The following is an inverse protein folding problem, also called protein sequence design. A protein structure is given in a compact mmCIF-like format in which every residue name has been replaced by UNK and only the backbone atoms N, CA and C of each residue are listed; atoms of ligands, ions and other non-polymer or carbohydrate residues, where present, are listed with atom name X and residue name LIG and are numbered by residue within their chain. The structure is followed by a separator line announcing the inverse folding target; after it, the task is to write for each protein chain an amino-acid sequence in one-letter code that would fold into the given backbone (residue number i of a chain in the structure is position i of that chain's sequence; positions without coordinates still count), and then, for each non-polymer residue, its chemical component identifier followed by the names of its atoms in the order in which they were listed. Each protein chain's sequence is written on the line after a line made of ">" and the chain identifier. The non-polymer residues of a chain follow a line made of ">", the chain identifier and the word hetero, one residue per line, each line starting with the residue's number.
data_IF_981132969945
#
_entry.id   IF_981132969945
#
_cell.length_a   1.000
_cell.length_b   1.000
_cell.length_c   1.000
_cell.angle_alpha   90.00
_cell.angle_beta   90.00
_cell.angle_gamma   90.00
#
_symmetry.space_group_name_H-M   'P 1'
#
loop_
_entity.id
_entity.type
_entity.pdbx_description
1 polymer ?
#
# COMPACT_ATOMS: atom_id res chain seq x y z
N UNK A 1 3.51 -5.10 21.10
CA UNK A 1 3.30 -5.92 20.41
C UNK A 1 3.87 -7.14 21.04
N UNK A 2 2.95 -8.03 22.17
CA UNK A 2 3.61 -9.27 22.70
C UNK A 2 4.10 -10.60 21.73
N UNK A 3 4.73 -10.46 20.92
CA UNK A 3 5.41 -11.39 19.85
C UNK A 3 6.75 -11.59 20.22
N UNK A 4 7.09 -13.05 19.78
CA UNK A 4 8.40 -13.93 19.81
C UNK A 4 9.20 -12.78 18.42
N UNK A 5 10.63 -12.26 18.96
CA UNK A 5 11.60 -11.68 18.08
C UNK A 5 12.55 -12.50 17.32
N UNK A 6 12.96 -12.02 16.55
CA UNK A 6 13.97 -12.57 15.70
C UNK A 6 15.56 -12.12 16.00
N UNK A 7 16.36 -12.70 17.21
CA UNK A 7 17.40 -12.55 17.23
C UNK A 7 17.18 -11.76 18.56
N UNK A 8 16.06 -11.12 19.07
CA UNK A 8 16.12 -10.49 20.25
C UNK A 8 15.35 -8.99 19.37
N UNK A 9 15.01 -8.88 18.34
CA UNK A 9 14.72 -7.46 17.52
C UNK A 9 13.46 -7.91 16.54
N UNK A 10 12.56 -6.69 16.45
CA UNK A 10 11.68 -7.15 15.24
C UNK A 10 12.48 -6.62 14.17
N UNK A 11 11.51 -6.83 12.95
CA UNK A 11 11.70 -6.78 12.11
C UNK A 11 10.73 -5.59 11.25
N UNK A 12 11.46 -4.32 10.60
CA UNK A 12 10.04 -3.31 9.94
C UNK A 12 10.46 -3.41 8.90
N UNK A 13 9.50 -2.96 8.03
CA UNK A 13 10.11 -3.45 6.66
C UNK A 13 9.68 -1.88 5.97
N UNK A 14 9.72 -0.73 5.36
CA UNK A 14 9.67 0.07 4.72
C UNK A 14 10.12 0.30 3.48
N UNK A 15 9.23 1.44 3.10
CA UNK A 15 9.68 2.11 1.48
C UNK A 15 10.80 2.81 1.55
N UNK A 16 12.09 2.96 0.75
CA UNK A 16 12.94 3.88 0.38
C UNK A 16 12.77 5.86 1.12
N UNK A 17 11.23 5.96 0.39
CA UNK A 17 10.48 7.24 0.67
C UNK A 17 10.67 7.77 2.20
N UNK A 18 10.07 6.14 3.07
CA UNK A 18 10.26 6.32 4.55
C UNK A 18 11.36 6.34 5.27
N UNK A 19 12.11 5.58 4.89
CA UNK A 19 13.65 5.33 4.80
C UNK A 19 14.57 6.86 4.98
N UNK A 20 14.24 7.54 3.98
CA UNK A 20 14.55 9.25 3.48
C UNK A 20 14.47 9.68 5.21
N UNK A 21 12.81 10.04 5.46
CA UNK A 21 12.53 10.72 6.98
C UNK A 21 12.81 9.89 7.92
N UNK A 22 12.89 9.17 8.07
CA UNK A 22 13.41 7.97 9.17
C UNK A 22 15.23 8.81 9.55
N UNK A 23 16.40 8.34 8.29
CA UNK A 23 17.90 8.99 8.14
C UNK A 23 17.53 10.40 8.79
N UNK A 24 16.85 11.19 8.49
CA UNK A 24 16.68 12.58 8.98
C UNK A 24 16.93 12.93 10.14
N UNK A 25 15.70 11.85 11.07
CA UNK A 25 15.70 11.81 12.61
C UNK A 25 16.57 12.28 13.55
N UNK A 26 16.84 12.95 14.24
CA UNK A 26 17.85 13.07 15.62
C UNK A 26 18.31 11.73 16.41
N UNK A 27 17.27 11.70 16.65
CA UNK A 27 17.56 10.08 17.33
C UNK A 27 18.00 9.14 16.28
N UNK A 28 17.61 8.80 15.32
CA UNK A 28 18.50 7.95 14.95
C UNK A 28 19.62 8.30 14.26
N UNK A 29 19.83 9.64 13.76
CA UNK A 29 21.72 10.04 13.69
C UNK A 29 22.42 9.50 14.78
N UNK A 30 21.60 10.28 16.27
CA UNK A 30 22.35 9.81 17.65
C UNK A 30 22.66 8.59 17.65
N UNK A 31 21.83 7.43 17.55
CA UNK A 31 22.10 6.15 17.81
C UNK A 31 23.05 5.54 16.64
N UNK A 32 23.22 5.75 15.61
CA UNK A 32 24.15 5.26 14.74
C UNK A 32 25.54 6.23 14.94
N UNK A 33 25.31 7.09 15.43
CA UNK A 33 26.83 7.84 15.79
C UNK A 33 27.96 6.75 16.85
N UNK A 34 27.09 6.20 17.93
CA UNK A 34 27.72 5.06 18.81
C UNK A 34 27.47 3.99 18.25
N UNK A 35 27.17 3.50 17.40
CA UNK A 35 27.19 2.22 16.88
C UNK A 35 28.24 1.73 15.81
N UNK A 36 28.80 0.91 16.24
CA UNK A 36 29.89 0.30 15.06
C UNK A 36 28.63 -0.13 13.94
N UNK A 37 28.74 -0.11 13.02
CA UNK A 37 28.13 -0.11 11.41
C UNK A 37 28.65 -1.57 11.17
N UNK A 38 27.57 -2.63 11.49
CA UNK A 38 27.61 -4.19 11.42
C UNK A 38 26.25 -4.46 10.32
N UNK A 39 26.64 -4.30 8.91
CA UNK A 39 25.70 -4.34 8.10
C UNK A 39 25.66 -5.74 7.75
N UNK A 40 24.49 -6.66 8.52
CA UNK A 40 24.30 -7.75 7.95
C UNK A 40 23.22 -8.59 7.15
N UNK A 41 22.24 -7.59 6.49
CA UNK A 41 21.75 -8.55 5.38
C UNK A 41 21.32 -6.95 4.40
N UNK A 42 21.42 -7.46 2.91
CA UNK A 42 20.86 -6.76 2.00
C UNK A 42 19.64 -5.72 2.43
N UNK A 43 19.21 -4.55 2.14
CA UNK A 43 18.47 -3.68 2.31
C UNK A 43 17.94 -3.21 4.12
N UNK A 44 19.15 -3.56 4.70
CA UNK A 44 19.18 -3.38 5.74
C UNK A 44 19.37 -2.12 6.32
N UNK A 45 18.83 -0.95 7.05
CA UNK A 45 19.18 0.60 6.92
C UNK A 45 19.69 0.94 8.41
N UNK A 46 19.22 -0.04 9.33
CA UNK A 46 20.10 0.18 10.77
C UNK A 46 18.74 -0.38 11.73
N UNK A 47 19.23 -0.10 12.97
CA UNK A 47 18.40 -0.54 14.03
C UNK A 47 18.07 0.56 14.71
N UNK A 48 17.24 0.55 15.32
CA UNK A 48 16.21 1.30 16.55
C UNK A 48 15.52 1.03 17.83
N UNK A 49 15.91 1.43 19.10
CA UNK A 49 14.55 0.77 19.93
C UNK A 49 14.48 -1.04 19.60
N UNK A 50 15.41 -1.59 19.48
CA UNK A 50 15.07 -3.05 19.59
C UNK A 50 14.01 -3.63 17.98
N UNK A 51 14.36 -2.47 16.99
CA UNK A 51 13.14 -2.46 15.72
C UNK A 51 14.97 -2.38 14.69
N UNK A 52 14.85 -3.82 13.78
CA UNK A 52 15.48 -3.84 12.56
C UNK A 52 14.85 -3.31 11.53
N UNK A 53 15.39 -1.89 10.75
CA UNK A 53 14.21 -1.55 9.70
C UNK A 53 15.24 -1.78 8.32
N UNK A 54 14.17 -2.59 6.96
CA UNK A 54 14.52 -3.44 6.29
C UNK A 54 13.74 -2.39 4.98
N UNK A 55 14.84 -1.86 4.10
CA UNK A 55 13.81 -1.05 2.82
C UNK A 55 13.77 -2.05 1.58
N UNK A 56 12.58 -1.26 1.15
CA UNK A 56 12.58 -2.35 -0.34
C UNK A 56 10.97 -1.68 -0.79
N UNK A 57 11.36 -1.11 -2.12
CA UNK A 57 10.48 -0.59 -3.28
C UNK A 57 9.15 -1.60 -3.24
N UNK A 58 9.02 -2.52 -2.68
CA UNK A 58 7.64 -3.54 -3.41
C UNK A 58 7.24 -3.12 -1.76
N UNK A 59 7.41 -2.45 -0.72
CA UNK A 59 6.67 -1.86 0.47
C UNK A 59 5.27 -1.35 0.13
N UNK A 60 3.98 -1.72 0.95
CA UNK A 60 2.78 -1.10 0.16
C UNK A 60 2.72 0.44 0.47
N UNK A 61 2.25 1.43 -0.75
CA UNK A 61 2.03 2.49 -0.98
C UNK A 61 0.26 2.29 -1.23
N UNK A 62 -0.65 3.00 -0.47
CA UNK A 62 -1.83 3.36 -0.48
C UNK A 62 -2.47 4.72 -0.88
N UNK A 63 -2.28 4.66 -2.27
CA UNK A 63 -2.98 5.86 -2.95
C UNK A 63 -4.54 5.80 -3.37
N UNK A 64 -5.27 6.59 -3.25
CA UNK A 64 -6.78 6.83 -3.18
C UNK A 64 -7.25 6.19 -4.75
N UNK A 65 -7.65 5.87 -5.22
CA UNK A 65 -8.06 5.61 -6.57
C UNK A 65 -8.87 6.62 -7.13
N UNK A 66 -8.86 7.47 -8.01
CA UNK A 66 -9.62 8.76 -8.80
C UNK A 66 -10.99 8.75 -8.49
N UNK A 67 -12.17 9.57 -7.91
CA UNK A 67 -13.26 9.47 -7.56
C UNK A 67 -14.15 9.48 -8.53
N UNK A 68 -13.45 10.53 -9.89
CA UNK A 68 -14.11 10.70 -11.23
C UNK A 68 -13.14 10.11 -12.33
N UNK A 69 -14.03 9.89 -13.31
CA UNK A 69 -13.48 9.33 -14.76
C UNK A 69 -12.01 10.10 -14.91
N UNK A 70 -12.47 11.32 -15.09
CA UNK A 70 -11.69 12.38 -15.52
C UNK A 70 -10.87 13.44 -14.29
N UNK A 71 -11.50 12.89 -12.94
CA UNK A 71 -10.89 14.20 -12.18
C UNK A 71 -10.50 13.23 -10.79
N UNK A 72 -9.43 13.22 -9.93
CA UNK A 72 -9.27 12.67 -8.81
C UNK A 72 -9.69 12.75 -7.68
N UNK A 73 -10.05 14.14 -7.69
CA UNK A 73 -11.17 14.76 -6.45
C UNK A 73 -12.24 15.36 -7.39
N UNK A 74 -13.16 15.47 -6.20
CA UNK A 74 -14.66 16.24 -6.31
C UNK A 74 -14.65 17.50 -5.32
N UNK A 75 -15.72 18.28 -5.69
CA UNK A 75 -16.06 19.14 -4.73
C UNK A 75 -17.35 19.18 -4.60
N UNK A 76 -17.91 19.59 -3.19
CA UNK A 76 -19.32 19.55 -2.47
C UNK A 76 -20.41 21.00 -3.80
N UNK A 77 -21.16 20.50 -4.29
CA UNK A 77 -22.03 21.49 -4.75
C UNK A 77 -23.21 22.16 -3.84
N UNK A 78 -23.36 23.11 -3.35
CA UNK A 78 -23.71 23.97 -2.66
C UNK A 78 -23.08 23.47 -0.92
N UNK A 79 -23.83 24.39 0.08
CA UNK A 79 -23.49 24.07 1.38
C UNK A 79 -23.96 23.34 1.75
N UNK A 80 -23.70 22.20 2.69
CA UNK A 80 -24.35 21.35 3.49
C UNK A 80 -24.15 21.63 4.96
N UNK A 81 -25.22 21.26 5.60
CA UNK A 81 -25.26 21.42 6.57
C UNK A 81 -26.34 20.31 8.06
N UNK A 82 -25.31 19.39 8.78
CA UNK A 82 -25.85 18.30 9.07
C UNK A 82 -26.66 17.05 8.12
N UNK A 83 -26.03 16.92 7.12
CA UNK A 83 -26.84 15.88 6.27
C UNK A 83 -26.00 14.58 5.76
N UNK A 84 -26.72 13.75 5.60
CA UNK A 84 -25.82 12.28 5.40
C UNK A 84 -25.63 12.51 3.54
N UNK A 85 -26.40 12.77 3.02
CA UNK A 85 -26.66 13.28 1.53
C UNK A 85 -25.51 14.56 1.17
N UNK A 86 -24.48 14.66 0.42
CA UNK A 86 -23.78 15.40 -0.66
C UNK A 86 -23.87 15.58 -1.77
N UNK A 87 -24.55 16.42 -2.53
CA UNK A 87 -24.48 16.67 -3.77
C UNK A 87 -22.82 17.34 -4.21
N UNK A 88 -22.36 16.71 -5.41
CA UNK A 88 -21.03 17.17 -5.86
C UNK A 88 -21.08 17.83 -7.22
N UNK A 89 -19.65 18.23 -7.75
CA UNK A 89 -19.15 18.41 -9.11
C UNK A 89 -18.13 17.81 -9.17
N UNK A 90 -16.98 18.75 -10.24
CA UNK A 90 -15.93 18.74 -10.49
C UNK A 90 -15.25 17.78 -11.21
N UNK A 91 -16.14 16.35 -11.64
CA UNK A 91 -16.01 15.42 -12.21
C UNK A 91 -17.31 14.22 -12.49
N UNK A 92 -17.02 13.28 -13.69
CA UNK A 92 -17.83 12.83 -14.30
C UNK A 92 -17.87 10.79 -13.23
N UNK A 93 -18.88 10.46 -12.60
CA UNK A 93 -19.11 9.51 -11.57
C UNK A 93 -20.27 9.14 -12.17
N UNK A 94 -20.09 7.87 -12.01
CA UNK A 94 -21.02 6.61 -12.34
C UNK A 94 -21.76 6.20 -11.39
N UNK A 95 -23.26 6.07 -11.58
CA UNK A 95 -23.79 5.63 -9.95
C UNK A 95 -23.51 4.59 -9.53
N UNK A 96 -23.21 4.24 -8.48
CA UNK A 96 -22.88 3.16 -7.46
C UNK A 96 -21.40 2.45 -7.53
N UNK A 97 -20.66 3.23 -8.39
CA UNK A 97 -19.14 3.27 -8.25
C UNK A 97 -18.11 3.90 -7.46
N UNK A 98 -18.91 5.07 -6.35
CA UNK A 98 -18.11 5.07 -4.89
C UNK A 98 -18.70 4.25 -3.79
N UNK A 99 -19.88 3.06 -4.03
CA UNK A 99 -20.21 2.65 -3.04
C UNK A 99 -19.75 1.80 -2.39
N UNK A 100 -19.27 1.63 -0.57
CA UNK A 100 -18.32 1.65 -0.52
C UNK A 100 -17.07 2.16 0.00
N UNK A 101 -16.59 2.86 -0.84
CA UNK A 101 -15.54 3.72 -0.97
C UNK A 101 -15.18 4.35 0.37
N UNK A 102 -14.33 4.96 0.71
CA UNK A 102 -13.91 6.01 1.58
C UNK A 102 -13.23 7.29 1.01
N UNK A 103 -14.20 8.63 0.96
CA UNK A 103 -14.01 9.89 1.09
C UNK A 103 -13.52 10.86 2.14
N UNK A 104 -12.78 11.26 1.87
CA UNK A 104 -12.24 12.78 3.06
C UNK A 104 -12.53 13.90 2.44
N UNK A 105 -13.13 14.71 3.81
CA UNK A 105 -13.71 15.84 3.90
C UNK A 105 -13.68 16.40 4.55
N UNK A 106 -13.17 17.86 4.88
CA UNK A 106 -12.92 18.34 6.37
C UNK A 106 -12.08 17.90 6.28
N UNK A 107 -11.17 16.87 6.05
CA UNK A 107 -10.21 16.49 7.39
C UNK A 107 -10.37 15.20 7.91
N UNK A 108 -11.94 14.51 7.47
CA UNK A 108 -12.50 13.79 8.51
C UNK A 108 -12.93 12.85 7.02
N UNK A 109 -12.66 11.53 7.24
CA UNK A 109 -13.09 10.61 6.17
C UNK A 109 -14.40 9.74 6.69
N UNK A 110 -14.92 9.47 5.38
CA UNK A 110 -16.25 9.35 5.48
C UNK A 110 -16.76 7.97 4.50
N UNK A 111 -17.26 7.15 5.23
CA UNK A 111 -17.61 6.11 4.34
C UNK A 111 -19.14 6.36 3.00
N UNK A 112 -18.89 6.08 1.96
CA UNK A 112 -20.05 6.03 0.82
C UNK A 112 -20.70 4.63 1.11
N UNK A 113 -21.99 5.05 0.93
CA UNK A 113 -23.15 4.02 1.54
C UNK A 113 -23.30 4.00 -0.23
N UNK A 114 -24.25 4.88 -0.81
CA UNK A 114 -24.41 4.51 -2.53
C UNK A 114 -23.81 6.03 -2.75
N UNK A 115 -24.06 6.19 -4.49
CA UNK A 115 -23.62 7.10 -5.17
C UNK A 115 -24.72 7.26 -6.17
N UNK A 116 -25.17 8.51 -6.84
CA UNK A 116 -25.44 8.68 -8.09
C UNK A 116 -24.39 9.54 -9.50
N UNK A 117 -24.81 9.96 -9.88
CA UNK A 117 -23.49 10.90 -10.81
C UNK A 117 -23.84 11.78 -10.59
N UNK A 118 -24.29 12.75 -9.25
CA UNK A 118 -24.35 13.82 -9.00
C UNK A 118 -24.09 14.34 -7.38
N UNK A 119 -24.37 13.05 -6.49
CA UNK A 119 -24.29 12.86 -5.23
C UNK A 119 -24.14 11.54 -4.48
N UNK A 120 -23.97 11.80 -3.76
CA UNK A 120 -23.39 10.75 -2.36
C UNK A 120 -23.92 10.53 -1.58
N UNK A 121 -24.56 9.65 -0.44
CA UNK A 121 -25.32 9.32 0.52
C UNK A 121 -24.07 8.90 1.21
N UNK A 122 -23.76 9.27 2.44
CA UNK A 122 -22.37 8.95 3.47
C UNK A 122 -23.31 8.17 4.56
N UNK A 123 -22.30 7.41 5.29
CA UNK A 123 -22.29 6.87 6.90
C UNK A 123 -22.88 7.39 7.70
N UNK A 124 -22.25 8.66 7.99
CA UNK A 124 -22.71 9.85 9.20
C UNK A 124 -23.38 10.97 8.39
N UNK A 125 -23.99 12.04 8.79
CA UNK A 125 -23.92 13.42 8.21
C UNK A 125 -22.89 13.92 8.87
N UNK A 126 -22.70 15.69 7.74
CA UNK A 126 -21.96 15.82 7.53
C UNK A 126 -22.12 17.90 7.42
N UNK A 127 -21.44 18.58 7.71
CA UNK A 127 -21.15 19.90 7.59
C UNK A 127 -19.97 20.12 6.50
N UNK A 128 -20.36 20.83 5.60
CA UNK A 128 -19.52 21.28 4.94
C UNK A 128 -19.98 22.41 4.31
N UNK A 129 -18.36 23.26 3.69
CA UNK A 129 -18.93 24.56 2.52
C UNK A 129 -19.19 23.44 1.28
N UNK A 130 -19.65 24.94 0.68
CA UNK A 130 -20.11 24.78 -0.96
C UNK A 130 -18.44 25.21 -1.71
N UNK A 131 -18.54 24.17 -2.06
CA UNK A 131 -16.81 23.77 -3.51
C UNK A 131 -15.46 22.98 -2.08
N UNK A 132 -15.94 22.88 -0.70
CA UNK A 132 -15.27 21.92 0.10
C UNK A 132 -14.78 20.84 -1.26
N UNK A 133 -13.25 20.73 -1.21
CA UNK A 133 -12.80 19.31 -1.90
C UNK A 133 -12.72 17.90 -1.25
N UNK A 134 -13.48 17.49 -1.89
CA UNK A 134 -13.66 15.66 -1.73
C UNK A 134 -12.47 15.18 -2.45
N UNK A 135 -11.90 14.80 -1.52
CA UNK A 135 -10.61 13.67 -1.79
C UNK A 135 -10.94 11.93 -1.61
N UNK A 136 -9.84 11.18 -2.30
CA UNK A 136 -9.84 9.77 -1.88
C UNK A 136 -9.79 9.46 -0.55
N UNK A 137 -10.47 8.67 0.04
CA UNK A 137 -9.81 8.69 1.71
C UNK A 137 -9.33 7.14 1.69
N UNK A 138 -8.95 6.48 0.49
CA UNK A 138 -8.58 5.14 0.65
C UNK A 138 -6.63 5.56 1.10
N UNK A 139 -6.31 7.05 0.59
CA UNK A 139 -4.89 7.05 0.80
C UNK A 139 -4.73 8.38 1.93
N UNK A 140 -3.80 9.35 2.25
CA UNK A 140 -3.92 10.41 2.70
C UNK A 140 -4.35 11.11 2.45
N UNK A 141 -4.55 13.02 3.11
CA UNK A 141 -4.75 14.10 2.70
C UNK A 141 -4.73 14.30 1.25
N UNK A 142 -5.50 15.26 1.03
CA UNK A 142 -5.43 15.43 -0.29
C UNK A 142 -5.29 14.36 -1.54
N UNK A 143 -5.07 12.98 -1.32
CA UNK A 143 -4.99 11.95 -1.98
C UNK A 143 -3.44 11.19 -2.25
N UNK A 144 -2.67 12.04 -1.23
CA UNK A 144 -0.99 11.89 -1.19
C UNK A 144 -0.77 10.36 -0.91
N UNK A 145 -0.14 9.93 -1.19
CA UNK A 145 0.71 8.97 -1.18
C UNK A 145 0.78 8.27 0.51
N UNK A 146 0.49 7.21 1.15
CA UNK A 146 0.09 6.74 2.43
C UNK A 146 1.25 5.57 2.06
N UNK A 147 2.49 5.58 2.80
CA UNK A 147 3.26 4.37 2.76
C UNK A 147 2.73 3.50 4.42
N UNK A 148 2.78 2.09 4.05
CA UNK A 148 2.64 1.16 4.90
C UNK A 148 4.07 0.62 5.34
N UNK A 149 4.23 1.13 7.10
CA UNK A 149 5.62 0.31 7.38
C UNK A 149 4.73 -0.89 8.22
N UNK A 150 5.73 -2.07 7.98
CA UNK A 150 4.93 -3.22 8.79
C UNK A 150 5.79 -4.06 9.53
N UNK A 151 5.71 -3.55 10.61
CA UNK A 151 6.53 -4.49 11.84
C UNK A 151 5.94 -5.79 11.75
N UNK A 152 7.22 -6.98 12.25
CA UNK A 152 7.19 -7.80 11.93
C UNK A 152 7.49 -8.70 13.08
N UNK A 153 6.94 -9.73 13.76
CA UNK A 153 7.19 -10.59 15.03
C UNK A 153 7.29 -11.91 14.75
N UNK A 154 8.44 -12.98 14.87
CA UNK A 154 9.21 -14.14 14.50
C UNK A 154 7.45 -15.03 14.48
N UNK A 155 7.10 -15.72 13.11
CA UNK A 155 5.98 -16.78 13.29
C UNK A 155 4.79 -15.91 12.96
N UNK A 156 4.66 -14.36 12.19
CA UNK A 156 3.54 -13.85 12.14
C UNK A 156 2.81 -14.23 10.68
N UNK A 157 3.91 -15.11 9.92
CA UNK A 157 3.25 -14.86 8.97
C UNK A 157 4.12 -16.16 8.06
N UNK A 158 3.74 -17.38 7.17
CA UNK A 158 4.31 -18.21 6.81
C UNK A 158 4.45 -18.44 5.19
N UNK A 159 5.53 -18.81 4.45
CA UNK A 159 5.52 -18.85 3.28
C UNK A 159 5.88 -20.15 2.67
N UNK A 160 4.93 -20.57 2.24
CA UNK A 160 4.92 -22.38 1.52
C UNK A 160 5.54 -22.47 0.41
N UNK A 161 6.91 -22.57 0.32
CA UNK A 161 7.41 -23.20 -1.39
C UNK A 161 7.20 -24.40 -1.31
N UNK A 162 6.24 -25.02 -2.60
CA UNK A 162 6.47 -26.60 -2.53
C UNK A 162 7.47 -27.08 -3.54
N UNK A 163 8.27 -27.89 -2.76
CA UNK A 163 9.70 -28.88 -3.06
C UNK A 163 10.30 -28.25 -4.62
N UNK A 164 9.32 -27.64 -5.26
CA UNK A 164 10.45 -27.53 -6.61
C UNK A 164 11.25 -25.47 -6.68
N UNK A 165 10.40 -24.98 -6.09
CA UNK A 165 10.34 -23.83 -6.45
C UNK A 165 10.13 -23.21 -7.38
N UNK A 166 10.46 -22.26 -8.47
CA UNK A 166 10.32 -22.20 -9.87
C UNK A 166 10.91 -23.11 -10.75
N UNK A 167 10.57 -23.58 -11.46
CA UNK A 167 10.97 -24.52 -12.20
C UNK A 167 11.28 -23.63 -14.06
N UNK A 168 12.23 -23.49 -14.55
CA UNK A 168 12.72 -22.79 -15.89
C UNK A 168 12.38 -24.45 -17.35
N UNK A 169 11.48 -24.42 -17.66
CA UNK A 169 10.74 -25.31 -18.83
C UNK A 169 11.47 -25.04 -20.09
N UNK A 170 12.74 -25.73 -20.41
CA UNK A 170 13.04 -25.14 -22.05
C UNK A 170 13.07 -26.62 -22.84
N UNK A 171 12.26 -25.87 -23.71
CA UNK A 171 11.78 -26.45 -25.28
C UNK A 171 12.70 -26.40 -26.17
N UNK A 172 13.77 -27.19 -26.92
CA UNK A 172 14.42 -27.02 -28.05
C UNK A 172 13.84 -27.37 -29.03
N UNK A 173 14.44 -26.93 -30.28
CA UNK A 173 13.65 -26.92 -31.54
C UNK A 173 13.25 -28.51 -31.60
N UNK A 174 12.29 -28.80 -32.23
CA UNK A 174 12.39 -30.34 -32.68
C UNK A 174 11.76 -30.77 -31.59
N UNK A 175 10.99 -30.41 -30.60
CA UNK A 175 10.65 -31.27 -28.94
C UNK A 175 8.80 -30.79 -29.09
N UNK A 176 8.37 -30.35 -29.64
CA UNK A 176 6.89 -30.17 -30.25
C UNK A 176 6.21 -30.52 -30.69
N UNK A 177 6.97 -32.20 -31.40
CA UNK A 177 6.08 -32.78 -32.54
C UNK A 177 5.53 -32.08 -33.29
N UNK A 178 4.17 -32.88 -33.43
CA UNK A 178 3.11 -32.48 -34.53
C UNK A 178 2.53 -30.46 -34.11
N UNK A 179 2.91 -30.39 -33.37
CA UNK A 179 2.73 -28.75 -33.55
C UNK A 179 3.63 -27.84 -34.36
N UNK A 180 4.91 -28.11 -34.33
CA UNK A 180 5.80 -28.03 -35.38
C UNK A 180 6.44 -28.61 -36.23
N UNK A 181 6.09 -28.91 -37.31
CA UNK A 181 6.50 -30.04 -38.08
C UNK A 181 7.41 -29.61 -38.87
N UNK A 182 8.30 -28.65 -38.95
CA UNK A 182 9.23 -27.96 -39.65
C UNK A 182 10.35 -27.59 -38.66
N UNK A 183 10.24 -28.02 -37.38
CA UNK A 183 11.23 -27.96 -36.14
C UNK A 183 11.56 -26.20 -36.19
N UNK A 184 10.92 -25.25 -36.17
CA UNK A 184 11.37 -23.97 -36.05
C UNK A 184 11.45 -22.99 -35.11
N UNK A 185 10.51 -23.81 -34.09
CA UNK A 185 10.21 -23.39 -32.91
C UNK A 185 10.85 -23.73 -31.84
N UNK A 186 11.67 -22.88 -30.71
CA UNK A 186 11.94 -23.06 -29.34
C UNK A 186 10.34 -22.57 -28.15
N UNK A 187 10.50 -22.98 -27.29
CA UNK A 187 9.85 -22.59 -26.45
C UNK A 187 10.42 -22.15 -24.76
N UNK A 188 10.41 -20.90 -23.88
CA UNK A 188 10.77 -21.15 -22.64
C UNK A 188 9.64 -20.75 -22.12
N UNK A 189 9.17 -21.39 -21.03
CA UNK A 189 7.92 -21.53 -19.96
C UNK A 189 8.89 -21.50 -18.22
N UNK A 190 8.08 -21.18 -17.52
CA UNK A 190 8.49 -21.02 -15.85
C UNK A 190 7.30 -21.48 -15.73
N UNK A 191 7.16 -22.58 -14.76
CA UNK A 191 5.86 -22.48 -13.40
C UNK A 191 6.42 -22.20 -11.87
N UNK A 192 5.52 -21.41 -10.83
CA UNK A 192 5.92 -21.65 -9.64
C UNK A 192 4.75 -21.47 -9.13
N UNK A 193 5.25 -22.41 -8.09
CA UNK A 193 3.95 -23.17 -7.12
C UNK A 193 4.34 -21.82 -5.54
N UNK A 194 3.59 -20.93 -4.74
CA UNK A 194 3.86 -20.60 -3.55
C UNK A 194 2.44 -20.42 -3.48
N UNK A 195 2.49 -20.06 -1.60
CA UNK A 195 1.86 -19.13 -1.16
C UNK A 195 1.88 -18.39 0.36
N UNK A 196 1.28 -17.99 0.60
CA UNK A 196 1.57 -16.95 1.67
C UNK A 196 0.36 -16.89 2.23
N UNK A 197 0.68 -17.03 3.99
CA UNK A 197 -0.31 -16.72 4.97
C UNK A 197 0.05 -16.04 6.21
N UNK A 198 -0.85 -15.54 6.55
CA UNK A 198 -0.70 -14.74 8.27
C UNK A 198 -1.09 -15.88 9.38
N UNK A 199 -0.19 -16.48 9.90
CA UNK A 199 -0.29 -17.32 10.85
C UNK A 199 -0.74 -16.53 12.36
N UNK A 200 -0.36 -15.38 12.60
CA UNK A 200 -1.04 -14.75 14.17
C UNK A 200 -1.28 -12.96 13.75
N UNK A 201 -2.23 -12.60 13.64
CA UNK A 201 -2.64 -11.56 13.57
C UNK A 201 -1.71 -10.01 14.54
N UNK A 202 -1.92 -10.60 15.80
CA UNK A 202 -1.41 -10.14 16.98
C UNK A 202 -0.06 -9.54 16.50
N UNK A 203 0.80 -10.78 16.17
CA UNK A 203 2.32 -10.25 15.94
C UNK A 203 2.68 -9.64 14.62
N UNK A 204 2.09 -9.19 13.99
CA UNK A 204 2.40 -8.15 13.22
C UNK A 204 1.40 -6.69 13.83
N UNK A 205 1.99 -5.19 13.21
CA UNK A 205 1.55 -4.11 13.32
C UNK A 205 1.75 -2.93 11.71
N UNK A 206 1.19 -2.48 11.24
CA UNK A 206 0.78 -2.48 10.25
C UNK A 206 1.35 -0.68 10.89
N UNK A 207 1.44 0.46 10.33
CA UNK A 207 1.82 1.90 10.82
C UNK A 207 1.99 2.69 9.28
N UNK A 208 0.83 3.55 9.45
CA UNK A 208 0.83 4.59 7.71
C UNK A 208 1.20 5.23 8.01
N UNK A 209 1.96 5.92 7.34
CA UNK A 209 2.44 7.30 7.15
C UNK A 209 3.20 8.17 6.28
N UNK A 210 2.81 9.20 6.39
CA UNK A 210 3.46 10.05 4.82
C UNK A 210 4.79 10.01 4.98
N UNK A 211 5.38 10.56 3.38
CA UNK A 211 6.53 10.99 3.50
C UNK A 211 7.01 12.83 2.98
N UNK A 212 8.26 12.76 3.40
CA UNK A 212 8.56 14.60 2.94
C UNK A 212 9.40 14.25 1.61
N UNK A 213 9.87 13.15 1.44
CA UNK A 213 10.44 13.27 0.25
C UNK A 213 9.28 12.96 -1.32
N UNK A 214 8.47 12.43 -1.11
CA UNK A 214 7.33 12.01 -2.14
C UNK A 214 6.06 12.27 -1.47
N UNK A 215 5.15 12.30 -2.08
CA UNK A 215 3.70 12.36 -1.35
C UNK A 215 2.73 12.10 -3.12
N UNK A 216 3.48 12.22 -4.20
CA UNK A 216 3.04 11.12 -5.59
C UNK A 216 3.09 10.41 -5.97
N UNK A 217 4.03 9.52 -5.02
CA UNK A 217 3.78 7.88 -5.36
C UNK A 217 2.74 7.20 -5.70
N UNK A 218 3.04 6.24 -6.65
CA UNK A 218 1.72 5.40 -7.22
C UNK A 218 1.22 4.42 -6.51
N UNK A 219 0.53 3.84 -5.87
CA UNK A 219 -0.20 2.76 -5.34
C UNK A 219 0.49 1.52 -6.14
N UNK A 220 1.21 0.69 -5.77
CA UNK A 220 1.63 -0.55 -6.00
C UNK A 220 0.80 -2.05 -5.27
#
# INVERSE_FOLDING_TARGET
>A
MNAPTFDGKYVCIIHPSVAFDLRQDEAWIAAHQYAAATELFSGEIGELHGVRFVETTEAKIFCGADLAKNARNLAVNGAVAAKATVSFDGGSVDAGSLAGRYVLIGGKRYKVLSNTDSAMTLEEAITAADNAVIYPGEGGAEGCAVYGCLFVGKGAYGVVDLSEGTEVIVKPRGSSGTADPLDQRSSVGWKGIHAAAILYDEYMVRVECGSSYSKEDKAN
#
